data_IF_224765850067
#
_entry.id   IF_224765850067
#
_cell.length_a   1.000
_cell.length_b   1.000
_cell.length_c   1.000
_cell.angle_alpha   90.00
_cell.angle_beta   90.00
_cell.angle_gamma   90.00
#
_symmetry.space_group_name_H-M   'P 1'
#
loop_
_entity.id
_entity.type
_entity.pdbx_description
1 polymer ?
#
# COMPACT_ATOMS: atom_id res chain seq x y z
N UNK A 1 -20.98 3.95 48.36
CA UNK A 1 -21.63 3.68 46.96
C UNK A 1 -21.52 4.67 46.35
N UNK A 2 -21.22 6.00 46.39
CA UNK A 2 -21.08 7.34 45.75
C UNK A 2 -19.69 7.51 45.20
N UNK A 3 -18.62 6.53 46.34
CA UNK A 3 -16.70 6.47 45.84
C UNK A 3 -16.76 5.84 44.74
N UNK A 4 -17.55 4.43 45.32
CA UNK A 4 -17.52 3.56 44.25
C UNK A 4 -18.00 4.03 42.84
N UNK A 5 -19.22 4.75 42.36
CA UNK A 5 -19.36 5.43 41.37
C UNK A 5 -18.38 6.24 40.55
N UNK A 6 -17.81 7.09 41.76
CA UNK A 6 -16.98 8.31 41.17
C UNK A 6 -15.37 7.36 40.82
N UNK A 7 -14.87 6.55 41.13
CA UNK A 7 -13.64 5.86 41.15
C UNK A 7 -14.17 4.81 39.39
N UNK A 8 -15.33 4.48 39.38
CA UNK A 8 -15.46 3.33 38.09
C UNK A 8 -15.55 4.71 36.94
N UNK A 9 -16.23 6.11 37.24
CA UNK A 9 -16.21 6.98 36.34
C UNK A 9 -14.94 7.66 36.17
N UNK A 10 -13.85 7.64 37.01
CA UNK A 10 -12.50 8.36 36.63
C UNK A 10 -11.32 6.88 35.75
N UNK A 11 -11.65 5.80 36.16
CA UNK A 11 -11.33 4.49 35.25
C UNK A 11 -11.87 4.85 33.89
N UNK A 12 -12.92 4.80 33.38
CA UNK A 12 -13.43 4.76 32.06
C UNK A 12 -13.23 6.34 31.37
N UNK A 13 -12.65 7.14 32.11
CA UNK A 13 -11.90 8.94 31.58
C UNK A 13 -10.69 8.49 30.68
N UNK A 14 -9.59 7.61 31.26
CA UNK A 14 -8.61 7.07 30.80
C UNK A 14 -9.01 6.87 29.68
N UNK A 15 -7.84 7.48 28.50
CA UNK A 15 -7.65 7.48 27.00
C UNK A 15 -7.25 6.05 27.00
N UNK A 16 -8.28 4.82 26.31
CA UNK A 16 -7.60 3.47 25.98
C UNK A 16 -6.27 3.93 24.57
N UNK A 17 -5.14 3.80 25.38
CA UNK A 17 -3.99 4.23 24.24
C UNK A 17 -4.06 3.13 23.76
N UNK A 18 -4.27 2.91 22.44
CA UNK A 18 -4.10 2.10 21.26
C UNK A 18 -2.55 2.18 21.61
N UNK A 19 -2.14 0.88 21.51
CA UNK A 19 -0.65 0.29 21.58
C UNK A 19 -0.47 0.50 20.15
N UNK A 20 -0.04 2.36 19.47
CA UNK A 20 0.24 2.47 17.81
C UNK A 20 1.38 1.15 17.76
N UNK A 21 1.04 -0.02 17.33
CA UNK A 21 2.24 -0.94 16.90
C UNK A 21 3.26 -0.10 16.04
N UNK A 22 4.28 -0.35 16.26
CA UNK A 22 5.43 0.24 15.23
C UNK A 22 5.43 0.18 14.00
N UNK A 23 4.98 1.39 13.42
CA UNK A 23 4.92 1.82 11.72
C UNK A 23 6.21 1.55 10.96
N UNK A 24 6.74 1.10 11.58
CA UNK A 24 8.53 0.88 10.95
C UNK A 24 8.15 -0.41 9.90
N UNK A 25 8.59 0.33 8.96
CA UNK A 25 8.96 -1.04 7.59
C UNK A 25 9.61 -2.10 8.01
N UNK A 26 9.76 -3.33 8.14
CA UNK A 26 11.20 -4.48 7.81
C UNK A 26 11.97 -3.55 7.34
N UNK A 27 12.95 -4.20 7.78
CA UNK A 27 14.52 -4.03 7.30
C UNK A 27 14.66 -4.92 5.87
N UNK A 28 13.91 -6.14 6.10
CA UNK A 28 14.17 -6.96 4.71
C UNK A 28 12.94 -6.69 3.44
N UNK A 29 12.12 -5.80 4.02
CA UNK A 29 10.91 -5.49 3.10
C UNK A 29 11.89 -4.02 1.96
N UNK A 30 12.74 -3.04 2.71
CA UNK A 30 13.68 -2.15 2.28
C UNK A 30 14.79 -3.22 1.68
N UNK A 31 15.70 -4.30 1.95
CA UNK A 31 16.27 -5.02 1.21
C UNK A 31 15.74 -5.62 -0.12
N UNK A 32 14.84 -6.15 -0.02
CA UNK A 32 13.88 -6.73 -1.24
C UNK A 32 13.27 -5.37 -2.40
N UNK A 33 13.05 -4.19 -1.67
CA UNK A 33 12.45 -3.20 -2.84
C UNK A 33 14.08 -2.58 -3.00
N UNK A 34 14.71 -2.91 -2.55
CA UNK A 34 16.75 -1.98 -3.61
C UNK A 34 16.88 -3.44 -4.26
N UNK A 35 16.14 -4.67 -4.29
CA UNK A 35 16.85 -5.83 -5.35
C UNK A 35 15.98 -5.59 -6.66
N UNK A 36 14.19 -5.11 -6.19
CA UNK A 36 13.46 -5.03 -7.43
C UNK A 36 13.70 -3.66 -8.14
N UNK A 37 14.37 -2.42 -7.40
CA UNK A 37 14.63 -1.71 -8.06
C UNK A 37 15.85 -2.16 -9.16
N UNK A 38 17.12 -2.26 -8.63
CA UNK A 38 17.99 -3.09 -9.19
C UNK A 38 17.59 -3.71 -10.59
N UNK A 39 16.20 -4.29 -10.53
CA UNK A 39 15.72 -5.90 -11.57
C UNK A 39 15.75 -4.50 -12.46
N UNK A 40 14.27 -3.80 -11.73
CA UNK A 40 13.58 -2.88 -12.83
C UNK A 40 14.30 -2.10 -13.78
N UNK A 41 15.36 -1.54 -13.17
CA UNK A 41 16.44 -0.83 -14.04
C UNK A 41 17.17 -1.22 -15.06
N UNK A 42 17.49 -2.71 -14.92
CA UNK A 42 17.95 -3.37 -16.01
C UNK A 42 17.23 -3.88 -16.98
N UNK A 43 15.50 -3.73 -16.95
CA UNK A 43 14.73 -4.47 -17.52
C UNK A 43 13.85 -3.90 -18.57
N UNK A 44 13.74 -4.11 -19.56
CA UNK A 44 12.80 -3.37 -20.39
C UNK A 44 11.48 -3.91 -20.72
N UNK A 45 11.15 -4.91 -20.28
CA UNK A 45 10.13 -5.06 -20.32
C UNK A 45 8.79 -3.83 -20.17
N UNK A 46 8.99 -3.19 -19.14
CA UNK A 46 8.31 -2.01 -19.38
C UNK A 46 7.77 -0.93 -20.75
N UNK A 47 8.84 -0.86 -21.05
CA UNK A 47 8.89 0.13 -22.17
C UNK A 47 8.43 -0.62 -23.43
N UNK A 48 8.75 -2.18 -23.89
CA UNK A 48 8.23 -3.15 -24.17
C UNK A 48 6.65 -3.76 -24.42
N UNK A 49 6.18 -3.54 -23.49
CA UNK A 49 4.57 -3.31 -23.01
C UNK A 49 3.78 -2.03 -23.51
N UNK A 50 4.39 -1.30 -23.10
CA UNK A 50 4.21 -0.18 -23.88
C UNK A 50 4.41 0.32 -25.31
N UNK A 51 5.37 -0.26 -25.93
CA UNK A 51 5.56 -0.02 -27.07
C UNK A 51 4.52 -1.18 -27.72
N UNK A 52 4.42 -2.12 -27.63
CA UNK A 52 3.43 -2.84 -28.63
C UNK A 52 1.73 -2.49 -28.22
N UNK A 53 1.32 -1.84 -26.80
CA UNK A 53 0.04 -1.59 -26.75
C UNK A 53 -0.12 0.01 -27.36
N UNK A 54 0.78 0.54 -27.80
CA UNK A 54 0.64 2.00 -28.50
C UNK A 54 0.98 1.78 -30.08
N UNK A 55 1.41 1.12 -30.54
CA UNK A 55 2.58 0.59 -31.55
C UNK A 55 1.41 -0.61 -32.72
N UNK A 56 0.89 -1.66 -31.65
CA UNK A 56 0.64 -2.81 -32.24
C UNK A 56 -0.68 -3.04 -32.34
N UNK A 57 -1.34 -2.61 -31.34
CA UNK A 57 -2.93 -2.28 -31.04
C UNK A 57 -3.49 -0.76 -31.28
N UNK A 58 -2.91 0.36 -31.17
CA UNK A 58 -3.27 1.48 -30.59
C UNK A 58 -4.27 1.84 -29.81
N UNK A 59 -5.49 2.93 -30.11
CA UNK A 59 -6.50 3.65 -29.42
C UNK A 59 -7.32 2.95 -29.22
N UNK A 60 -7.36 2.14 -27.42
CA UNK A 60 -8.45 0.94 -27.06
C UNK A 60 -9.30 2.20 -26.34
N UNK A 61 -10.30 2.56 -27.14
CA UNK A 61 -11.48 3.10 -26.82
C UNK A 61 -12.43 1.98 -26.43
N UNK A 62 -13.01 1.77 -25.10
CA UNK A 62 -13.73 1.36 -24.47
C UNK A 62 -15.34 0.81 -25.28
N UNK A 63 -15.08 -0.17 -24.98
CA UNK A 63 -16.44 -1.31 -26.03
C UNK A 63 -16.21 -0.98 -27.32
N UNK A 64 -14.91 -0.64 -27.89
CA UNK A 64 -14.46 -0.88 -29.17
C UNK A 64 -14.08 -2.28 -29.52
N UNK A 65 -13.56 -3.43 -30.20
CA UNK A 65 -12.51 -4.53 -30.80
C UNK A 65 -11.76 -4.17 -30.38
N UNK A 66 -10.79 -3.40 -30.27
CA UNK A 66 -9.33 -2.94 -29.70
C UNK A 66 -9.51 -3.46 -28.02
N UNK A 67 -10.84 -3.31 -27.28
CA UNK A 67 -11.07 -3.16 -25.86
C UNK A 67 -10.80 -4.65 -25.29
N UNK A 68 -11.15 -5.41 -26.14
CA UNK A 68 -11.30 -7.35 -26.22
C UNK A 68 -10.04 -8.03 -25.54
#
# INVERSE_FOLDING_TARGET
>A
MRLASLAVAVLLSLPASAALADARIPDVALEQAAQLREQALADDTGWKITESLTTEVGPRLAGSEADA
#
